data_IF_912960342529
#
_entry.id   IF_912960342529
#
_cell.length_a   1.000
_cell.length_b   1.000
_cell.length_c   1.000
_cell.angle_alpha   90.00
_cell.angle_beta   90.00
_cell.angle_gamma   90.00
#
_symmetry.space_group_name_H-M   'P 1'
#
loop_
_entity.id
_entity.type
_entity.pdbx_description
1 polymer ?
#
# COMPACT_ATOMS: atom_id res chain seq x y z
N UNK A 1 -16.49 -21.59 -30.86
CA UNK A 1 -17.07 -19.89 -30.49
C UNK A 1 -18.38 -20.18 -29.54
N UNK A 2 -18.63 -19.79 -28.77
CA UNK A 2 -17.84 -19.44 -27.56
C UNK A 2 -18.35 -19.48 -26.42
N UNK A 3 -17.42 -19.03 -25.47
CA UNK A 3 -17.61 -19.86 -23.94
C UNK A 3 -18.63 -18.68 -23.56
N UNK A 4 -18.87 -19.33 -21.67
CA UNK A 4 -19.86 -18.99 -21.26
C UNK A 4 -20.52 -18.12 -20.87
N UNK A 5 -21.60 -18.38 -19.82
CA UNK A 5 -21.92 -17.81 -18.90
C UNK A 5 -22.36 -18.79 -17.49
N UNK A 6 -21.18 -18.44 -16.59
CA UNK A 6 -21.17 -19.47 -15.32
C UNK A 6 -22.50 -18.24 -14.74
N UNK A 7 -23.48 -18.90 -14.69
CA UNK A 7 -24.62 -18.46 -13.30
C UNK A 7 -24.13 -19.06 -12.04
N UNK A 8 -23.59 -17.92 -11.27
CA UNK A 8 -23.81 -18.48 -9.60
C UNK A 8 -24.71 -18.54 -9.18
N UNK A 9 -25.05 -19.76 -8.37
CA UNK A 9 -26.69 -20.38 -7.64
C UNK A 9 -26.60 -18.77 -6.61
N UNK A 10 -27.63 -18.12 -6.42
CA UNK A 10 -28.48 -17.30 -5.62
C UNK A 10 -28.33 -17.82 -3.85
N UNK A 11 -27.32 -17.53 -3.14
CA UNK A 11 -26.91 -17.83 -2.33
C UNK A 11 -27.84 -17.19 -1.28
N UNK A 12 -28.27 -17.79 -0.38
CA UNK A 12 -29.20 -16.67 0.97
C UNK A 12 -28.26 -16.61 1.62
N UNK A 13 -28.42 -15.56 2.81
CA UNK A 13 -27.91 -14.78 3.50
C UNK A 13 -26.90 -15.65 4.28
N UNK A 14 -27.32 -16.53 4.19
CA UNK A 14 -27.20 -17.97 5.74
C UNK A 14 -25.91 -18.40 4.77
N UNK A 15 -26.29 -18.89 3.37
CA UNK A 15 -25.68 -20.22 2.74
C UNK A 15 -23.87 -18.90 2.49
N UNK A 16 -23.88 -17.97 2.08
CA UNK A 16 -23.05 -16.91 1.89
C UNK A 16 -22.02 -17.51 3.60
N UNK A 17 -22.99 -17.00 4.58
CA UNK A 17 -21.88 -17.31 5.66
C UNK A 17 -21.14 -18.28 5.95
N UNK A 18 -22.05 -19.42 5.80
CA UNK A 18 -21.45 -20.62 5.76
C UNK A 18 -21.06 -20.98 5.19
N UNK A 19 -20.28 -20.63 3.77
CA UNK A 19 -19.75 -20.97 3.15
C UNK A 19 -17.85 -20.26 3.15
N UNK A 20 -18.16 -18.97 4.10
CA UNK A 20 -16.75 -18.54 4.15
C UNK A 20 -16.12 -19.75 4.94
N UNK A 21 -14.38 -19.56 4.86
CA UNK A 21 -13.27 -20.27 5.14
C UNK A 21 -13.45 -19.92 6.63
N UNK A 22 -13.76 -18.79 6.79
CA UNK A 22 -13.29 -18.14 8.44
C UNK A 22 -14.16 -18.59 9.51
N UNK A 23 -13.91 -17.87 10.87
CA UNK A 23 -14.07 -18.22 11.83
C UNK A 23 -15.43 -16.99 12.08
N UNK A 24 -16.56 -17.29 11.86
CA UNK A 24 -18.00 -16.32 12.23
C UNK A 24 -18.54 -16.63 13.70
N UNK A 25 -19.20 -15.79 13.92
CA UNK A 25 -19.95 -15.91 15.24
C UNK A 25 -21.06 -14.59 15.34
N UNK A 26 -22.40 -14.82 15.74
CA UNK A 26 -23.32 -13.73 15.60
C UNK A 26 -23.68 -13.66 17.21
N UNK A 27 -23.48 -12.37 18.01
CA UNK A 27 -24.01 -12.46 19.12
C UNK A 27 -24.90 -11.48 19.30
N UNK A 28 -25.62 -11.64 20.79
CA UNK A 28 -26.78 -10.60 21.15
C UNK A 28 -25.72 -9.48 22.21
N UNK A 29 -27.11 -8.82 22.24
CA UNK A 29 -26.38 -7.76 23.45
C UNK A 29 -25.65 -8.06 24.62
N UNK A 30 -26.41 -9.31 25.43
CA UNK A 30 -25.87 -9.91 26.14
C UNK A 30 -24.64 -10.83 26.01
N UNK A 31 -23.63 -10.43 24.83
CA UNK A 31 -22.48 -11.23 24.65
C UNK A 31 -22.94 -13.11 24.46
N UNK A 32 -24.29 -13.29 24.14
CA UNK A 32 -24.40 -15.00 24.06
C UNK A 32 -24.77 -15.33 22.68
N UNK A 33 -23.52 -16.29 22.19
CA UNK A 33 -23.54 -16.68 20.67
C UNK A 33 -24.77 -17.06 20.30
N UNK A 34 -25.93 -16.92 19.24
CA UNK A 34 -26.84 -16.67 18.84
C UNK A 34 -26.58 -18.04 17.51
N UNK A 35 -25.53 -17.84 16.86
CA UNK A 35 -24.91 -18.46 16.03
C UNK A 35 -23.02 -18.50 16.00
N UNK A 36 -22.66 -20.00 15.27
CA UNK A 36 -21.23 -19.77 15.14
C UNK A 36 -20.81 -20.94 14.12
N UNK A 37 -19.58 -20.91 13.32
CA UNK A 37 -18.78 -21.16 12.35
C UNK A 37 -17.67 -21.51 13.00
N UNK A 38 -17.39 -22.00 13.63
CA UNK A 38 -15.77 -22.34 13.96
C UNK A 38 -14.97 -23.55 13.09
N UNK A 39 -14.25 -23.19 11.91
CA UNK A 39 -13.60 -24.26 11.56
C UNK A 39 -12.80 -25.35 12.34
N UNK A 40 -12.25 -24.54 13.34
CA UNK A 40 -11.46 -25.39 14.23
C UNK A 40 -12.15 -26.36 15.41
N UNK A 41 -13.35 -25.71 15.27
CA UNK A 41 -13.91 -27.00 16.55
C UNK A 41 -14.98 -27.82 15.90
N UNK A 42 -14.99 -29.18 16.41
CA UNK A 42 -15.67 -30.35 16.30
C UNK A 42 -17.07 -30.10 16.28
N UNK A 43 -17.06 -29.56 17.54
CA UNK A 43 -19.08 -29.27 17.70
C UNK A 43 -18.95 -27.61 18.22
N UNK A 44 -18.78 -27.07 16.89
CA UNK A 44 -19.19 -25.30 17.35
C UNK A 44 -21.10 -24.67 17.83
N UNK A 45 -22.18 -26.08 17.42
CA UNK A 45 -23.08 -25.93 18.09
C UNK A 45 -23.07 -25.39 19.66
N UNK A 46 -22.37 -26.31 20.02
CA UNK A 46 -22.17 -26.46 21.84
C UNK A 46 -22.07 -25.03 22.66
N UNK A 47 -21.24 -23.88 21.78
CA UNK A 47 -21.29 -23.03 22.04
C UNK A 47 -22.27 -21.68 21.93
N UNK A 48 -23.13 -22.16 20.95
CA UNK A 48 -24.55 -21.53 20.83
C UNK A 48 -25.54 -21.36 22.66
N UNK A 49 -26.00 -20.36 22.65
CA UNK A 49 -26.36 -19.64 24.28
C UNK A 49 -25.48 -19.24 24.83
N UNK A 50 -24.07 -19.57 25.08
CA UNK A 50 -22.65 -19.48 26.34
C UNK A 50 -22.83 -17.89 25.91
N UNK A 51 -21.79 -17.75 26.58
CA UNK A 51 -21.17 -15.91 26.30
C UNK A 51 -19.80 -15.92 25.67
N UNK A 52 -19.41 -15.38 24.54
CA UNK A 52 -18.62 -15.54 23.49
C UNK A 52 -17.16 -15.00 24.47
N UNK A 53 -16.76 -14.41 25.47
CA UNK A 53 -16.01 -14.10 26.01
C UNK A 53 -15.39 -15.15 26.94
N UNK A 54 -16.25 -16.48 27.53
CA UNK A 54 -16.26 -17.43 28.27
C UNK A 54 -15.33 -18.42 26.95
N UNK A 55 -16.04 -18.54 26.38
CA UNK A 55 -15.76 -19.64 25.35
C UNK A 55 -14.09 -19.25 24.27
N UNK A 56 -14.47 -18.31 23.90
CA UNK A 56 -13.42 -17.91 23.32
C UNK A 56 -12.34 -16.59 24.07
N UNK A 57 -12.16 -16.22 24.88
CA UNK A 57 -11.11 -15.39 25.63
C UNK A 57 -10.91 -16.09 27.32
N UNK A 58 -11.49 -17.30 27.68
CA UNK A 58 -11.53 -17.76 28.83
C UNK A 58 -11.87 -16.77 30.31
N UNK A 59 -12.93 -15.61 29.81
CA UNK A 59 -12.82 -14.92 30.74
C UNK A 59 -14.23 -14.43 31.62
N UNK A 60 -14.55 -14.31 32.57
CA UNK A 60 -16.09 -14.35 33.22
C UNK A 60 -16.47 -12.94 32.54
N UNK A 61 -15.87 -11.71 31.94
CA UNK A 61 -16.38 -10.80 31.92
C UNK A 61 -16.25 -10.08 30.36
N UNK A 62 -16.59 -9.37 29.55
CA UNK A 62 -16.57 -8.79 28.76
C UNK A 62 -15.21 -8.54 28.14
N UNK A 63 -14.60 -8.65 27.23
CA UNK A 63 -12.76 -8.02 27.03
C UNK A 63 -13.02 -6.74 27.27
N UNK A 64 -12.24 -5.58 27.76
CA UNK A 64 -12.39 -4.14 27.79
C UNK A 64 -11.56 -3.75 26.79
N UNK A 65 -10.70 -3.89 26.00
CA UNK A 65 -9.64 -3.60 25.26
C UNK A 65 -9.70 -3.71 24.16
N UNK A 66 -9.77 -5.35 23.94
CA UNK A 66 -9.47 -5.95 22.80
C UNK A 66 -10.92 -6.55 22.01
N UNK A 67 -12.03 -6.20 22.50
CA UNK A 67 -13.52 -6.87 22.20
C UNK A 67 -13.94 -6.19 20.96
N UNK A 68 -13.83 -6.26 19.66
CA UNK A 68 -14.56 -5.81 18.43
C UNK A 68 -15.89 -5.62 18.50
N UNK A 69 -16.73 -6.38 19.43
CA UNK A 69 -18.11 -6.64 19.51
C UNK A 69 -18.58 -5.65 20.53
N UNK A 70 -17.65 -4.65 21.70
CA UNK A 70 -18.23 -4.47 22.40
C UNK A 70 -18.95 -2.67 21.86
N UNK A 71 -17.77 -2.37 21.15
CA UNK A 71 -18.07 -1.13 20.73
C UNK A 71 -19.08 -1.04 19.42
N UNK A 72 -19.17 -2.15 18.77
CA UNK A 72 -20.19 -2.29 17.88
C UNK A 72 -21.46 -2.30 18.48
N UNK A 73 -21.94 -2.62 19.94
CA UNK A 73 -23.28 -2.49 20.58
C UNK A 73 -23.74 -0.81 21.48
N UNK A 74 -22.64 -0.29 21.24
CA UNK A 74 -21.67 1.38 22.02
C UNK A 74 -22.29 2.74 20.90
N UNK A 75 -21.96 2.30 19.16
CA UNK A 75 -21.90 3.21 18.60
C UNK A 75 -22.42 2.94 17.13
N UNK A 76 -22.97 1.56 16.99
CA UNK A 76 -23.43 0.78 15.45
C UNK A 76 -22.55 1.10 14.21
N UNK A 77 -21.24 1.36 14.67
CA UNK A 77 -20.31 0.90 13.69
C UNK A 77 -19.54 -0.44 13.64
N UNK A 78 -19.22 -0.59 12.50
CA UNK A 78 -18.34 -1.77 12.17
C UNK A 78 -16.77 -1.14 13.01
N UNK A 79 -16.32 -2.21 13.77
CA UNK A 79 -14.57 -2.16 14.77
C UNK A 79 -13.70 -3.12 14.33
N UNK A 80 -12.40 -3.33 14.13
CA UNK A 80 -11.74 -3.87 13.84
C UNK A 80 -10.67 -4.44 15.19
N UNK A 81 -9.71 -5.18 15.16
CA UNK A 81 -8.83 -5.38 16.10
C UNK A 81 -7.88 -6.57 15.83
N UNK A 82 -6.71 -6.07 15.98
CA UNK A 82 -5.46 -7.47 15.48
C UNK A 82 -4.94 -7.64 16.88
N UNK A 83 -4.79 -8.93 17.32
CA UNK A 83 -4.21 -9.98 18.28
C UNK A 83 -3.10 -10.64 17.57
N UNK A 84 -2.03 -10.45 18.44
CA UNK A 84 -0.82 -11.29 18.15
C UNK A 84 -0.83 -12.25 19.50
N UNK A 85 -0.42 -13.57 19.13
CA UNK A 85 -0.69 -14.62 20.42
C UNK A 85 0.27 -15.60 19.62
N UNK A 86 1.38 -15.87 20.76
CA UNK A 86 2.50 -17.27 20.40
C UNK A 86 1.76 -18.27 20.83
N UNK A 87 1.56 -19.31 19.90
CA UNK A 87 1.57 -20.51 20.71
C UNK A 87 2.45 -20.95 21.34
N UNK A 88 2.09 -22.18 22.28
CA UNK A 88 2.62 -23.32 23.36
C UNK A 88 3.97 -23.78 22.50
N UNK A 89 4.46 -23.79 21.34
CA UNK A 89 5.46 -24.49 20.43
C UNK A 89 5.97 -23.60 20.13
N UNK A 90 5.86 -21.82 20.49
CA UNK A 90 6.39 -21.13 20.54
C UNK A 90 6.31 -20.20 18.44
N UNK A 91 5.36 -20.41 18.07
CA UNK A 91 4.76 -20.02 16.87
C UNK A 91 4.29 -18.92 16.43
N UNK A 92 4.71 -17.75 16.22
CA UNK A 92 3.54 -16.42 16.22
C UNK A 92 2.34 -16.47 15.60
N UNK A 93 1.39 -16.38 15.70
CA UNK A 93 -0.15 -16.50 15.21
C UNK A 93 -0.29 -15.03 15.25
N UNK A 94 -0.98 -14.60 14.03
CA UNK A 94 -1.54 -12.43 14.10
C UNK A 94 -2.92 -12.99 13.10
N UNK A 95 -4.09 -12.54 14.47
CA UNK A 95 -5.27 -12.67 14.26
C UNK A 95 -5.97 -12.08 13.91
N UNK A 96 -6.69 -11.00 13.19
CA UNK A 96 -7.57 -10.20 13.01
C UNK A 96 -9.23 -10.76 13.01
N UNK A 97 -9.70 -9.27 14.25
CA UNK A 97 -11.13 -9.93 14.09
C UNK A 97 -11.81 -8.67 14.12
N UNK A 98 -12.94 -8.49 13.11
CA UNK A 98 -13.90 -7.93 12.73
C UNK A 98 -14.95 -8.41 13.01
N UNK A 99 -15.91 -6.72 13.61
CA UNK A 99 -17.16 -7.31 14.01
C UNK A 99 -18.17 -6.13 13.03
N UNK A 100 -19.23 -6.45 12.75
CA UNK A 100 -20.29 -5.58 12.48
C UNK A 100 -21.69 -5.58 12.80
N UNK A 101 -22.47 -4.55 12.71
CA UNK A 101 -23.97 -4.45 13.51
C UNK A 101 -24.78 -4.98 12.90
N UNK A 102 -25.89 -5.54 13.34
CA UNK A 102 -26.97 -6.33 12.71
C UNK A 102 -28.13 -5.53 13.50
N UNK A 103 -28.81 -4.69 12.82
CA UNK A 103 -29.70 -3.75 13.21
C UNK A 103 -31.02 -4.52 13.06
N UNK A 104 -32.19 -4.12 13.92
CA UNK A 104 -33.66 -4.63 13.77
C UNK A 104 -34.37 -3.46 12.88
N UNK A 105 -36.00 -3.34 12.49
CA UNK A 105 -36.78 -2.92 12.05
C UNK A 105 -36.52 -1.31 12.32
N UNK A 106 -36.06 -1.09 13.85
CA UNK A 106 -35.97 0.25 14.35
C UNK A 106 -34.81 1.14 14.18
N UNK A 107 -33.86 0.24 13.29
CA UNK A 107 -32.48 0.51 13.28
C UNK A 107 -31.82 0.44 14.77
N UNK A 108 -31.93 -0.23 15.73
CA UNK A 108 -31.45 -0.52 17.11
C UNK A 108 -30.40 -1.70 16.64
N UNK A 109 -29.22 -1.70 17.37
CA UNK A 109 -28.05 -3.01 17.07
C UNK A 109 -28.39 -3.94 17.76
N UNK A 110 -29.37 -5.14 17.12
CA UNK A 110 -29.71 -6.09 17.94
C UNK A 110 -28.43 -7.03 18.23
N UNK A 111 -27.87 -7.25 17.35
CA UNK A 111 -26.85 -8.78 17.10
C UNK A 111 -25.57 -7.60 16.32
N UNK A 112 -24.35 -8.40 16.87
CA UNK A 112 -23.53 -8.15 16.15
C UNK A 112 -22.51 -9.25 15.65
N UNK A 113 -22.35 -9.58 14.58
CA UNK A 113 -21.58 -10.65 13.37
C UNK A 113 -20.11 -10.23 13.43
N UNK A 114 -19.29 -11.55 14.23
CA UNK A 114 -18.11 -10.89 14.27
C UNK A 114 -17.40 -12.60 13.49
N UNK A 115 -16.66 -11.82 12.86
CA UNK A 115 -15.94 -12.92 11.85
C UNK A 115 -14.01 -12.42 12.33
N UNK A 116 -13.23 -13.51 12.15
CA UNK A 116 -11.52 -13.40 12.61
C UNK A 116 -11.17 -14.69 11.54
N UNK A 117 -10.25 -13.49 11.08
CA UNK A 117 -9.03 -13.94 10.21
C UNK A 117 -7.88 -14.22 10.51
N UNK A 118 -6.78 -15.34 10.27
CA UNK A 118 -5.37 -15.34 10.25
C UNK A 118 -4.84 -14.40 9.17
N UNK A 119 -4.03 -13.62 9.50
CA UNK A 119 -3.33 -12.39 8.95
C UNK A 119 -1.81 -12.71 9.46
N UNK A 120 -1.14 -13.93 9.92
CA UNK A 120 0.33 -13.56 10.03
C UNK A 120 1.13 -13.82 8.71
N UNK A 121 0.71 -14.55 7.48
CA UNK A 121 1.15 -14.64 6.47
C UNK A 121 1.51 -12.82 6.11
N UNK A 122 0.26 -12.22 5.99
CA UNK A 122 0.30 -10.66 5.58
C UNK A 122 1.44 -10.06 6.51
N UNK A 123 1.09 -10.04 7.30
CA UNK A 123 2.18 -9.38 8.77
C UNK A 123 3.85 -9.99 8.78
N UNK A 124 3.98 -11.32 8.50
CA UNK A 124 5.65 -11.78 8.24
C UNK A 124 5.86 -10.90 6.97
N UNK A 125 5.18 -10.72 5.63
CA UNK A 125 5.53 -9.77 4.55
C UNK A 125 5.92 -8.33 5.08
N UNK A 126 4.66 -7.97 5.27
CA UNK A 126 4.89 -6.10 6.05
C UNK A 126 6.16 -6.13 6.70
N UNK A 127 6.95 -7.06 8.20
CA UNK A 127 8.06 -6.54 8.77
C UNK A 127 9.17 -7.28 7.81
N UNK A 128 8.79 -8.10 6.92
CA UNK A 128 10.11 -8.55 6.23
C UNK A 128 10.51 -7.09 4.95
N UNK A 129 9.58 -6.58 4.79
CA UNK A 129 9.77 -5.34 3.32
C UNK A 129 10.20 -4.10 4.40
N UNK A 130 9.67 -3.85 5.79
CA UNK A 130 10.19 -3.00 6.76
C UNK A 130 11.23 -3.49 7.08
N UNK A 131 12.10 -4.47 7.37
CA UNK A 131 13.29 -4.95 7.50
C UNK A 131 14.31 -4.47 6.46
N UNK A 132 13.61 -4.86 5.04
CA UNK A 132 14.60 -4.30 3.79
C UNK A 132 14.50 -2.92 3.51
N UNK A 133 13.50 -1.99 3.90
CA UNK A 133 13.55 -0.82 3.78
C UNK A 133 14.31 -0.50 5.02
N UNK A 134 14.45 -0.11 6.22
CA UNK A 134 15.73 -0.41 7.34
C UNK A 134 17.26 -0.32 6.84
N UNK A 135 17.16 -1.59 6.20
CA UNK A 135 18.30 -1.81 5.61
C UNK A 135 18.62 -0.56 4.67
N UNK A 136 17.69 -0.80 3.21
CA UNK A 136 18.24 0.30 2.83
C UNK A 136 18.46 1.85 3.33
N UNK A 137 17.35 2.53 4.15
CA UNK A 137 17.65 3.12 4.71
C UNK A 137 19.41 3.36 5.32
N UNK A 138 20.00 2.43 6.15
CA UNK A 138 21.04 2.35 6.73
C UNK A 138 22.33 2.65 5.83
N UNK A 139 22.10 2.12 4.73
CA UNK A 139 23.26 1.84 3.87
C UNK A 139 23.36 2.96 2.81
N UNK A 140 22.17 3.78 2.69
CA UNK A 140 21.90 5.33 1.55
C UNK A 140 22.21 6.26 2.86
N UNK A 141 22.03 6.35 4.27
CA UNK A 141 23.38 6.79 5.22
C UNK A 141 24.93 6.43 5.03
N UNK A 142 24.95 5.47 5.47
CA UNK A 142 26.58 5.09 5.00
C UNK A 142 26.97 6.19 4.03
N UNK A 143 25.96 5.45 2.53
CA UNK A 143 26.72 6.47 1.42
C UNK A 143 26.71 7.66 1.41
N UNK A 144 25.59 8.23 2.14
CA UNK A 144 26.03 9.60 2.14
C UNK A 144 27.07 10.43 3.10
N UNK A 145 27.63 9.50 4.10
CA UNK A 145 27.83 9.47 5.27
C UNK A 145 29.71 9.50 4.53
N UNK A 146 30.09 9.21 3.55
CA UNK A 146 31.53 9.18 2.64
C UNK A 146 31.79 9.86 1.93
N UNK A 147 31.29 11.13 2.51
CA UNK A 147 31.20 12.10 1.16
C UNK A 147 30.79 12.00 0.25
N UNK A 148 29.89 12.51 -0.67
CA UNK A 148 29.12 12.54 -1.93
C UNK A 148 30.80 13.51 -2.74
N UNK A 149 31.31 13.95 -2.43
CA UNK A 149 32.82 14.12 -3.48
C UNK A 149 33.32 13.16 -4.31
N UNK A 150 33.37 12.12 -3.67
CA UNK A 150 34.33 11.45 -3.95
C UNK A 150 33.28 10.18 -4.92
N UNK A 151 31.81 10.22 -4.84
CA UNK A 151 31.13 9.29 -6.10
C UNK A 151 31.45 9.14 -7.53
N UNK A 152 32.05 7.98 -8.25
CA UNK A 152 32.48 7.71 -9.86
C UNK A 152 31.01 8.43 -10.38
N UNK A 153 29.99 9.08 -9.88
CA UNK A 153 29.33 9.53 -11.39
C UNK A 153 29.86 10.85 -11.83
N UNK A 154 31.53 10.79 -12.24
CA UNK A 154 31.39 11.72 -13.39
C UNK A 154 30.74 10.72 -14.57
N UNK A 155 29.69 11.36 -15.76
CA UNK A 155 28.57 10.32 -16.43
C UNK A 155 30.39 10.53 -17.54
N UNK A 156 30.66 8.87 -17.54
CA UNK A 156 31.59 8.68 -18.27
C UNK A 156 30.93 8.34 -19.59
N UNK A 157 31.73 9.14 -20.66
CA UNK A 157 31.46 9.77 -21.62
C UNK A 157 31.01 10.92 -21.68
N UNK A 158 31.16 11.84 -20.95
CA UNK A 158 30.87 13.51 -21.35
C UNK A 158 31.58 13.82 -22.41
N UNK A 159 30.82 13.35 -23.60
CA UNK A 159 31.44 14.24 -24.98
C UNK A 159 31.31 15.33 -24.71
N UNK A 160 32.27 16.48 -24.45
CA UNK A 160 32.02 17.90 -24.60
C UNK A 160 31.45 18.26 -25.22
N UNK A 161 30.24 19.07 -24.98
CA UNK A 161 29.30 19.69 -26.23
C UNK A 161 30.65 20.82 -27.19
N UNK A 162 30.45 20.30 -28.00
CA UNK A 162 30.91 21.29 -29.59
C UNK A 162 30.16 23.13 -29.56
N UNK A 163 31.53 23.52 -29.62
CA UNK A 163 30.67 25.15 -29.58
C UNK A 163 29.44 25.71 -30.28
N UNK A 164 29.25 24.91 -31.15
CA UNK A 164 27.78 25.16 -31.57
C UNK A 164 26.84 24.54 -30.90
N UNK A 165 26.64 23.08 -30.19
CA UNK A 165 26.14 22.81 -29.04
C UNK A 165 25.94 24.01 -28.04
N UNK A 166 27.04 24.34 -27.47
CA UNK A 166 26.99 25.55 -26.45
C UNK A 166 26.07 26.63 -26.68
N UNK A 167 26.12 26.71 -28.10
CA UNK A 167 25.70 28.08 -28.41
C UNK A 167 24.34 27.78 -28.42
N UNK A 168 23.61 27.05 -29.15
CA UNK A 168 22.22 26.57 -29.32
C UNK A 168 21.60 26.16 -27.92
N UNK A 169 22.16 25.42 -27.13
CA UNK A 169 21.83 25.10 -25.29
C UNK A 169 21.49 26.79 -25.03
N UNK A 170 22.69 28.20 -25.09
CA UNK A 170 22.53 29.19 -24.33
C UNK A 170 21.18 29.81 -25.03
N UNK A 171 20.92 29.65 -26.23
CA UNK A 171 19.90 30.69 -27.06
C UNK A 171 18.49 29.86 -26.40
N UNK A 172 18.75 28.20 -26.16
CA UNK A 172 17.38 27.44 -26.14
C UNK A 172 17.21 27.83 -24.15
N UNK A 173 17.93 28.11 -23.61
CA UNK A 173 18.23 28.29 -22.18
C UNK A 173 17.42 29.97 -21.78
N UNK A 174 17.87 30.70 -23.04
CA UNK A 174 17.28 32.00 -23.06
C UNK A 174 15.71 31.88 -23.36
N UNK A 175 15.11 30.70 -23.61
CA UNK A 175 13.60 30.95 -23.66
C UNK A 175 13.43 31.30 -25.43
N UNK A 176 14.74 31.08 -26.81
CA UNK A 176 14.54 31.15 -27.67
C UNK A 176 13.62 30.21 -28.77
N UNK A 177 12.61 30.16 -29.58
CA UNK A 177 11.91 29.61 -30.33
C UNK A 177 13.07 28.78 -31.34
N UNK A 178 12.96 27.16 -31.55
CA UNK A 178 13.30 26.99 -32.41
C UNK A 178 13.91 27.95 -34.11
N UNK A 179 12.36 28.57 -34.21
CA UNK A 179 12.82 29.39 -35.33
C UNK A 179 14.19 30.64 -35.62
N UNK A 180 13.50 31.50 -34.43
CA UNK A 180 14.36 32.24 -33.43
C UNK A 180 15.96 31.39 -33.20
N UNK A 181 16.51 30.88 -32.84
CA UNK A 181 17.49 30.27 -32.81
C UNK A 181 17.91 29.67 -34.30
N UNK A 182 17.37 29.07 -35.20
CA UNK A 182 17.42 28.73 -36.84
C UNK A 182 18.53 30.39 -37.18
N UNK A 183 17.15 31.47 -37.50
CA UNK A 183 17.55 32.54 -37.87
C UNK A 183 18.87 33.27 -37.12
N UNK A 184 19.39 33.25 -35.68
CA UNK A 184 20.30 33.61 -34.87
C UNK A 184 21.67 32.95 -35.38
N UNK A 185 21.43 31.98 -35.60
CA UNK A 185 22.81 31.02 -35.71
C UNK A 185 22.81 31.13 -37.23
N UNK A 186 21.83 31.38 -38.59
CA UNK A 186 22.17 31.03 -39.77
C UNK A 186 21.76 29.90 -40.14
N UNK A 187 21.29 28.50 -39.45
CA UNK A 187 21.16 27.24 -40.01
C UNK A 187 19.88 26.92 -40.32
N UNK A 188 19.26 25.73 -40.24
CA UNK A 188 17.97 25.59 -40.90
C UNK A 188 17.36 25.06 -39.33
N UNK A 189 16.02 25.00 -39.06
CA UNK A 189 15.35 24.54 -37.54
C UNK A 189 15.38 23.39 -37.52
N UNK A 190 15.80 22.23 -38.49
CA UNK A 190 15.74 21.25 -38.74
C UNK A 190 16.87 20.80 -38.09
N UNK A 191 18.61 21.32 -38.24
CA UNK A 191 19.23 21.16 -37.36
C UNK A 191 19.52 21.59 -36.65
N UNK A 192 18.35 22.59 -36.03
CA UNK A 192 18.24 23.55 -34.52
C UNK A 192 17.79 22.07 -33.75
N UNK A 193 16.83 21.70 -33.75
CA UNK A 193 16.00 20.29 -33.72
C UNK A 193 17.28 18.82 -33.25
N UNK A 194 17.60 19.10 -34.70
CA UNK A 194 18.58 17.83 -34.42
C UNK A 194 20.37 18.28 -33.14
N UNK A 195 20.45 19.27 -32.96
CA UNK A 195 21.09 20.16 -31.83
C UNK A 195 20.67 19.39 -30.11
N UNK A 196 19.35 20.07 -30.15
CA UNK A 196 18.70 20.20 -28.83
C UNK A 196 18.76 18.76 -28.69
N UNK A 197 18.70 17.58 -29.52
CA UNK A 197 18.24 16.02 -29.27
C UNK A 197 19.49 15.34 -28.66
N UNK A 198 20.92 15.99 -29.67
CA UNK A 198 21.97 15.26 -29.51
C UNK A 198 22.80 16.18 -27.82
N UNK A 199 22.47 17.56 -27.68
CA UNK A 199 22.31 18.12 -26.39
C UNK A 199 21.68 17.45 -25.59
N UNK A 200 20.75 17.48 -25.24
CA UNK A 200 20.22 16.19 -24.26
C UNK A 200 20.30 15.29 -23.64
N UNK A 201 20.72 13.96 -25.19
CA UNK A 201 21.66 12.99 -25.08
C UNK A 201 22.74 13.07 -24.26
N UNK A 202 24.08 14.30 -24.89
CA UNK A 202 25.10 14.46 -24.18
C UNK A 202 24.70 15.20 -22.54
N UNK A 203 23.49 15.57 -22.26
CA UNK A 203 23.28 15.96 -20.64
C UNK A 203 22.93 15.62 -19.60
N UNK A 204 21.98 13.94 -20.47
CA UNK A 204 21.31 13.03 -19.75
C UNK A 204 19.87 13.44 -19.37
N UNK A 205 19.57 14.99 -19.93
CA UNK A 205 18.50 15.20 -19.38
C UNK A 205 17.49 15.30 -20.44
N UNK A 206 15.68 15.50 -19.93
CA UNK A 206 14.64 14.69 -20.50
C UNK A 206 13.85 16.27 -21.21
N UNK A 207 14.07 17.25 -21.06
CA UNK A 207 13.59 18.20 -20.83
C UNK A 207 14.41 19.76 -21.09
N UNK A 208 13.49 21.18 -21.63
CA UNK A 208 14.10 22.41 -22.10
C UNK A 208 14.86 23.01 -20.54
N UNK A 209 12.94 22.61 -19.29
CA UNK A 209 13.67 23.32 -18.37
C UNK A 209 14.97 22.66 -17.45
N UNK A 210 15.07 21.14 -17.44
CA UNK A 210 16.26 20.77 -16.75
C UNK A 210 17.95 20.95 -17.94
N UNK A 211 17.35 21.53 -19.09
CA UNK A 211 18.89 22.10 -20.07
C UNK A 211 19.28 23.42 -19.79
N UNK A 212 17.39 24.15 -19.00
CA UNK A 212 17.85 25.47 -18.48
C UNK A 212 18.66 25.74 -17.31
N UNK A 213 18.54 24.86 -16.20
CA UNK A 213 18.95 24.69 -14.96
C UNK A 213 20.21 24.14 -15.07
N UNK A 214 20.73 23.17 -15.69
CA UNK A 214 22.20 22.92 -15.96
C UNK A 214 22.87 24.25 -16.68
N UNK A 215 22.48 24.64 -17.80
CA UNK A 215 23.06 25.71 -18.40
C UNK A 215 23.39 27.46 -17.23
N UNK A 216 22.29 27.72 -16.53
CA UNK A 216 23.02 28.24 -15.57
C UNK A 216 24.11 27.71 -14.06
N UNK A 217 23.67 26.50 -13.77
CA UNK A 217 24.61 26.04 -12.94
C UNK A 217 26.07 26.02 -13.83
N UNK A 218 26.87 26.37 -14.49
CA UNK A 218 27.77 26.22 -15.62
C UNK A 218 28.03 27.62 -15.88
N UNK A 219 27.11 28.49 -15.66
CA UNK A 219 27.63 29.79 -15.70
C UNK A 219 27.06 30.32 -17.11
N UNK A 220 26.43 29.49 -18.34
CA UNK A 220 26.51 29.87 -19.17
C UNK A 220 24.98 31.04 -19.90
N UNK A 221 24.49 31.02 -18.71
CA UNK A 221 22.67 32.34 -18.62
C UNK A 221 23.50 33.22 -17.38
#
# INVERSE_FOLDING_TARGET
>A
MSHNQSQAPDLTAWQVLASLGDSLMIVDRNYRVIWSKEPLMEDDQSVVGQRCYRVFADRDTPCQDSCPVRPVFADGRPHSVERHMVTSAGEEIWREAKAYPIVDRRGVVAFAARISFDITHRKKRQSRLEGELMTLERSLEEINRLQLGEMPFQPEGAVPLTRRELEVLRLTAQGLSKPRIAHVLGISQNTVKRHVVNIFNKLGVNDRAQAAVWAARQGLV
#
